data_IF_066842955355
#
_entry.id   IF_066842955355
#
_cell.length_a   1.000
_cell.length_b   1.000
_cell.length_c   1.000
_cell.angle_alpha   90.00
_cell.angle_beta   90.00
_cell.angle_gamma   90.00
#
_symmetry.space_group_name_H-M   'P 1'
#
loop_
_entity.id
_entity.type
_entity.pdbx_description
1 polymer ?
#
# COMPACT_ATOMS: atom_id res chain seq x y z
N UNK A 1 24.79 4.83 -18.44
CA UNK A 1 24.53 3.62 -18.23
C UNK A 1 23.34 4.34 -18.40
N UNK A 2 22.04 3.16 -18.20
CA UNK A 2 20.64 3.83 -18.50
C UNK A 2 20.39 3.93 -16.51
N UNK A 3 19.31 4.99 -16.38
CA UNK A 3 19.14 4.88 -15.03
C UNK A 3 18.46 2.98 -14.42
N UNK A 4 18.54 3.06 -13.35
CA UNK A 4 18.32 1.66 -12.59
C UNK A 4 17.14 2.27 -11.40
N UNK A 5 15.98 1.26 -11.25
CA UNK A 5 15.41 1.24 -9.96
C UNK A 5 15.25 -0.16 -9.63
N UNK A 6 15.77 -0.37 -7.99
CA UNK A 6 15.87 -1.67 -7.27
C UNK A 6 15.31 -1.42 -6.35
N UNK A 7 14.26 -2.42 -6.16
CA UNK A 7 13.18 -2.49 -5.10
C UNK A 7 14.01 -3.56 -4.83
N UNK A 8 13.72 -3.91 -3.34
CA UNK A 8 13.64 -5.59 -2.50
C UNK A 8 12.10 -5.78 -1.79
N UNK A 9 12.20 -6.97 -1.72
CA UNK A 9 10.72 -7.73 -1.10
C UNK A 9 11.23 -9.01 -0.33
N UNK A 10 11.89 -8.65 1.09
CA UNK A 10 12.29 -9.48 1.95
C UNK A 10 10.93 -9.94 2.81
N UNK A 11 11.53 -11.44 3.14
CA UNK A 11 10.89 -12.54 3.80
C UNK A 11 10.38 -11.49 5.28
N UNK A 12 9.60 -12.51 6.09
CA UNK A 12 9.07 -12.51 7.13
C UNK A 12 9.91 -12.64 8.18
N UNK A 13 11.50 -13.02 8.11
CA UNK A 13 12.40 -13.14 8.92
C UNK A 13 12.90 -11.09 8.95
N UNK A 14 13.08 -10.56 8.51
CA UNK A 14 13.02 -9.51 8.27
C UNK A 14 15.07 -9.02 7.51
N UNK A 15 15.45 -10.00 7.25
CA UNK A 15 16.76 -10.21 6.71
C UNK A 15 16.79 -10.60 4.96
N UNK A 16 17.43 -10.50 4.03
CA UNK A 16 17.90 -10.74 2.96
C UNK A 16 18.62 -12.12 3.05
N UNK A 17 18.63 -13.03 2.18
CA UNK A 17 18.83 -14.94 1.96
C UNK A 17 20.33 -15.12 2.30
N UNK A 18 21.10 -14.05 2.09
CA UNK A 18 22.91 -14.27 2.43
C UNK A 18 23.09 -13.38 3.98
N UNK A 19 21.97 -13.15 4.56
CA UNK A 19 21.74 -13.18 6.28
C UNK A 19 22.15 -11.06 6.30
N UNK A 20 22.18 -10.33 5.08
CA UNK A 20 22.09 -8.61 4.98
C UNK A 20 21.17 -8.55 5.94
N UNK A 21 21.21 -7.30 6.10
CA UNK A 21 19.62 -6.53 7.08
C UNK A 21 18.73 -5.44 5.52
N UNK A 22 17.89 -5.50 5.69
CA UNK A 22 17.18 -4.67 4.21
C UNK A 22 17.87 -3.43 4.34
N UNK A 23 18.37 -2.65 5.38
CA UNK A 23 18.58 -1.28 5.40
C UNK A 23 19.92 -1.35 4.78
N UNK A 24 21.42 -2.30 5.38
CA UNK A 24 22.56 -2.24 4.59
C UNK A 24 22.54 -3.20 3.10
N UNK A 25 21.82 -3.70 2.98
CA UNK A 25 21.00 -3.99 1.39
C UNK A 25 20.67 -2.61 0.30
N UNK A 26 20.00 -2.19 1.14
CA UNK A 26 19.58 -0.69 0.54
C UNK A 26 20.84 0.32 0.37
N UNK A 27 22.03 0.24 1.38
CA UNK A 27 22.79 1.21 1.47
C UNK A 27 23.95 0.39 -0.13
N UNK A 28 23.75 -0.74 -0.03
CA UNK A 28 25.07 -1.34 -0.43
C UNK A 28 24.23 -1.20 -2.25
N UNK A 29 22.91 -1.28 -2.17
CA UNK A 29 22.73 -1.10 -3.93
C UNK A 29 22.43 0.56 -4.44
N UNK A 30 22.49 1.58 -3.22
CA UNK A 30 22.70 2.81 -3.56
C UNK A 30 24.61 3.02 -4.41
N UNK A 31 25.11 2.07 -3.47
CA UNK A 31 26.91 2.33 -3.49
C UNK A 31 27.36 1.75 -4.88
N UNK A 32 26.62 0.84 -5.58
CA UNK A 32 26.75 0.30 -6.89
C UNK A 32 25.97 1.24 -7.87
N UNK A 33 25.69 2.09 -7.68
CA UNK A 33 25.00 2.71 -8.83
C UNK A 33 23.04 3.01 -9.20
N UNK A 34 22.68 2.61 -7.88
CA UNK A 34 21.10 2.61 -7.69
C UNK A 34 20.55 3.84 -7.75
N UNK A 35 19.39 4.79 -8.81
CA UNK A 35 19.26 5.66 -9.22
C UNK A 35 18.12 6.03 -7.70
N UNK A 36 17.43 4.51 -7.95
CA UNK A 36 16.15 4.63 -7.60
C UNK A 36 16.41 3.31 -6.27
N UNK A 37 16.52 3.19 -5.06
CA UNK A 37 16.14 1.78 -4.42
C UNK A 37 15.03 2.23 -3.18
N UNK A 38 14.51 0.99 -2.88
CA UNK A 38 13.82 0.80 -1.86
C UNK A 38 13.15 -0.55 -2.04
N UNK A 39 11.52 -0.85 -1.37
CA UNK A 39 11.01 -1.73 -1.33
C UNK A 39 9.90 -2.02 -1.62
N UNK A 40 9.08 -3.29 -2.13
CA UNK A 40 7.95 -3.50 -2.71
C UNK A 40 7.51 -4.77 -2.33
N UNK A 41 6.30 -5.35 -2.78
CA UNK A 41 5.75 -6.17 -2.78
C UNK A 41 5.67 -6.85 -1.00
N UNK A 42 5.57 -8.00 -0.30
CA UNK A 42 5.18 -9.22 0.59
C UNK A 42 4.36 -8.10 1.59
N UNK A 43 4.89 -7.06 2.43
CA UNK A 43 4.40 -6.14 3.46
C UNK A 43 4.01 -4.82 2.81
N UNK A 44 2.46 -5.16 3.99
CA UNK A 44 1.50 -3.98 3.78
C UNK A 44 1.98 -2.63 4.17
N UNK A 45 0.95 -1.39 4.10
CA UNK A 45 1.34 0.09 4.45
C UNK A 45 2.17 0.09 5.58
N UNK A 46 1.52 -0.83 6.53
CA UNK A 46 1.77 -0.18 8.25
C UNK A 46 3.43 -1.14 8.23
N UNK A 47 3.72 -2.57 7.87
CA UNK A 47 4.98 -2.70 8.17
C UNK A 47 6.25 -2.73 7.39
N UNK A 48 5.25 -2.16 5.93
CA UNK A 48 6.70 -1.78 5.24
C UNK A 48 7.46 -0.20 5.80
N UNK A 49 6.27 0.68 6.55
CA UNK A 49 6.41 2.00 6.63
C UNK A 49 7.61 2.45 7.25
N UNK A 50 8.09 1.29 8.68
CA UNK A 50 9.11 1.47 9.72
C UNK A 50 10.72 1.68 8.49
N UNK A 51 10.62 0.74 7.46
CA UNK A 51 11.78 0.39 7.16
C UNK A 51 12.43 1.19 6.26
N UNK A 52 11.04 2.00 5.28
CA UNK A 52 11.08 2.82 4.23
C UNK A 52 11.33 4.77 5.04
N UNK A 53 11.20 4.45 6.38
CA UNK A 53 11.88 5.56 7.26
C UNK A 53 13.41 5.13 7.83
N UNK A 54 13.40 4.27 7.90
CA UNK A 54 14.79 4.18 8.11
C UNK A 54 15.97 3.69 6.69
N UNK A 55 15.12 3.72 5.69
CA UNK A 55 15.74 3.21 4.27
C UNK A 55 16.08 4.81 3.48
N UNK A 56 14.99 5.80 3.71
CA UNK A 56 14.89 7.24 3.66
C UNK A 56 16.26 8.04 4.29
N UNK A 57 16.55 7.94 5.88
CA UNK A 57 17.30 8.24 6.50
C UNK A 57 18.97 7.79 6.02
N UNK A 58 18.91 6.76 5.70
CA UNK A 58 20.12 6.17 5.11
C UNK A 58 20.56 6.71 4.14
N UNK A 59 20.16 6.67 2.73
CA UNK A 59 20.15 6.57 1.34
C UNK A 59 20.09 8.19 1.19
N UNK A 60 20.67 8.68 0.26
CA UNK A 60 20.99 9.92 -0.76
C UNK A 60 20.20 9.31 -2.02
N UNK A 61 19.89 8.86 -2.96
CA UNK A 61 19.48 8.61 -3.96
C UNK A 61 17.83 8.43 -3.82
N UNK A 62 17.03 8.55 -5.04
CA UNK A 62 15.62 8.61 -4.56
C UNK A 62 15.04 7.24 -3.99
N UNK A 63 14.02 7.53 -3.21
CA UNK A 63 13.76 5.87 -2.94
C UNK A 63 11.95 5.51 -3.40
N UNK A 64 12.26 4.35 -3.17
CA UNK A 64 10.92 3.74 -3.72
C UNK A 64 10.37 2.97 -2.34
N UNK A 65 8.56 2.85 -2.52
CA UNK A 65 7.75 2.37 -1.33
C UNK A 65 6.67 2.22 -2.75
N UNK A 66 6.43 0.55 -3.01
CA UNK A 66 5.50 -0.08 -3.38
C UNK A 66 5.01 -1.28 -2.32
N UNK A 67 4.45 -0.92 -1.35
CA UNK A 67 3.09 -2.13 -0.33
C UNK A 67 2.55 -2.83 -1.04
N UNK A 68 2.26 -3.68 -0.80
CA UNK A 68 0.93 -4.72 -1.08
C UNK A 68 -0.44 -4.28 -0.39
N UNK A 69 -1.61 -4.47 -1.40
CA UNK A 69 -2.56 -4.16 -0.63
C UNK A 69 -3.84 -4.89 0.14
N UNK A 70 -2.50 -5.56 1.58
CA UNK A 70 -3.17 -6.16 2.80
C UNK A 70 -2.54 -6.09 3.83
N UNK A 71 -3.42 -5.83 4.75
CA UNK A 71 -3.14 -5.84 6.29
C UNK A 71 -2.32 -6.25 6.97
N UNK A 72 -0.56 -6.39 6.44
CA UNK A 72 0.00 -7.23 7.52
C UNK A 72 0.14 -7.01 8.95
N UNK A 73 0.83 -7.49 9.82
CA UNK A 73 1.27 -7.12 11.02
C UNK A 73 2.89 -7.47 11.40
N UNK A 74 3.16 -7.43 12.74
CA UNK A 74 4.60 -7.65 13.12
C UNK A 74 4.73 -8.88 13.43
N UNK A 75 3.53 -9.73 13.79
CA UNK A 75 3.63 -11.33 13.59
C UNK A 75 3.62 -11.78 12.69
N UNK A 76 2.61 -11.52 11.60
CA UNK A 76 2.85 -11.42 10.42
C UNK A 76 3.12 -10.63 8.83
N UNK A 77 4.37 -10.28 8.70
CA UNK A 77 4.75 -9.14 8.32
C UNK A 77 4.44 -9.36 6.96
N UNK A 78 4.34 -10.46 6.27
CA UNK A 78 4.35 -10.68 5.26
C UNK A 78 2.64 -11.37 4.49
N UNK A 79 1.65 -11.11 3.35
CA UNK A 79 0.74 -11.65 3.01
C UNK A 79 0.77 -13.06 2.73
N UNK A 80 2.06 -13.86 2.91
CA UNK A 80 2.21 -15.49 2.38
C UNK A 80 1.82 -15.92 3.93
N UNK A 81 1.77 -15.35 5.44
CA UNK A 81 1.61 -15.71 6.21
C UNK A 81 -0.05 -14.99 7.18
N UNK A 82 -0.49 -14.43 6.60
CA UNK A 82 -1.92 -13.98 7.37
C UNK A 82 -2.65 -14.93 8.11
N UNK A 83 -3.36 -14.95 8.71
CA UNK A 83 -3.76 -15.58 9.16
C UNK A 83 -5.79 -15.27 8.81
N UNK A 84 -6.56 -16.62 8.59
CA UNK A 84 -7.25 -16.59 8.11
C UNK A 84 -8.86 -16.02 9.68
N UNK A 85 -8.49 -14.74 10.01
CA UNK A 85 -9.71 -14.73 10.93
C UNK A 85 -10.22 -13.19 10.43
N UNK A 86 -10.69 -12.76 9.58
CA UNK A 86 -11.25 -11.67 9.08
C UNK A 86 -12.85 -11.68 8.72
N UNK A 87 -13.49 -12.46 9.33
CA UNK A 87 -14.70 -12.88 9.41
C UNK A 87 -15.16 -13.91 8.96
N UNK A 88 -14.06 -14.28 7.58
CA UNK A 88 -14.72 -15.74 6.55
C UNK A 88 -15.20 -17.01 7.13
N UNK A 89 -16.74 -17.16 6.46
CA UNK A 89 -17.19 -18.10 7.12
C UNK A 89 -16.85 -19.61 6.44
N UNK A 90 -16.20 -19.35 5.35
CA UNK A 90 -15.74 -20.34 4.44
C UNK A 90 -14.27 -20.66 4.47
N UNK A 91 -13.48 -21.79 4.75
CA UNK A 91 -12.02 -21.67 5.28
C UNK A 91 -11.65 -21.98 4.01
N UNK A 92 -10.26 -21.40 3.71
CA UNK A 92 -9.62 -21.65 2.97
C UNK A 92 -8.59 -23.21 3.10
N UNK A 93 -8.84 -23.93 1.60
CA UNK A 93 -8.17 -24.99 1.42
C UNK A 93 -6.58 -25.27 1.80
N UNK A 94 -6.25 -24.02 2.05
CA UNK A 94 -4.48 -24.21 1.87
C UNK A 94 -4.34 -23.61 3.72
N UNK A 95 -2.79 -24.15 3.82
CA UNK A 95 -2.21 -23.55 4.86
C UNK A 95 -2.48 -21.95 5.40
N UNK A 96 -2.28 -20.89 4.93
CA UNK A 96 -2.82 -19.41 5.01
C UNK A 96 -3.63 -19.36 3.92
N UNK A 97 -4.26 -17.83 3.84
CA UNK A 97 -4.80 -17.10 2.91
C UNK A 97 -4.63 -16.83 1.23
N UNK A 98 -3.10 -17.46 1.52
CA UNK A 98 -2.31 -16.93 0.52
C UNK A 98 -2.39 -18.10 -0.57
N UNK A 99 -2.73 -17.91 -2.17
CA UNK A 99 -3.30 -16.89 -2.41
C UNK A 99 -4.59 -16.60 -3.29
N UNK A 100 -5.51 -17.82 -2.45
CA UNK A 100 -6.31 -17.51 -2.99
C UNK A 100 -7.72 -17.26 -2.04
N UNK A 101 -7.54 -16.58 -1.23
CA UNK A 101 -8.65 -16.35 0.10
C UNK A 101 -7.53 -14.81 1.01
N UNK A 102 -7.56 -13.97 0.12
CA UNK A 102 -6.96 -12.75 0.54
C UNK A 102 -7.68 -11.65 0.70
N UNK A 103 -9.06 -12.00 0.05
CA UNK A 103 -9.62 -10.66 -0.21
C UNK A 103 -10.42 -10.03 1.02
N UNK A 104 -10.53 -10.45 1.95
CA UNK A 104 -11.09 -10.01 3.47
C UNK A 104 -10.03 -9.01 4.23
N UNK A 105 -8.57 -9.30 4.21
CA UNK A 105 -7.68 -8.89 4.52
C UNK A 105 -6.95 -7.34 3.59
N UNK A 106 -8.07 -7.30 2.36
CA UNK A 106 -7.09 -5.90 1.82
C UNK A 106 -7.02 -4.54 2.18
N UNK A 107 -6.25 -3.97 2.15
CA UNK A 107 -6.44 -2.40 2.58
C UNK A 107 -7.59 -1.68 1.87
N UNK A 108 -8.49 -0.61 2.55
CA UNK A 108 -9.29 0.51 1.87
C UNK A 108 -8.47 1.49 1.45
N UNK A 109 -8.97 2.17 0.19
CA UNK A 109 -8.24 3.25 -0.57
C UNK A 109 -7.97 3.96 0.67
N UNK A 110 -8.49 4.45 1.29
CA UNK A 110 -8.00 5.35 2.48
C UNK A 110 -6.93 5.41 3.35
N UNK A 111 -6.18 3.92 3.66
CA UNK A 111 -5.07 3.34 3.72
C UNK A 111 -4.22 3.39 3.10
N UNK A 112 -4.22 3.25 2.24
CA UNK A 112 -3.40 3.30 0.83
C UNK A 112 -2.97 4.82 0.45
N UNK A 113 -4.07 5.81 0.47
CA UNK A 113 -3.53 7.23 0.19
C UNK A 113 -3.07 7.77 1.67
N UNK A 114 -3.36 7.47 2.82
CA UNK A 114 -2.72 7.69 3.71
C UNK A 114 -0.98 7.40 3.56
N UNK A 115 -0.60 6.06 3.66
CA UNK A 115 0.67 5.61 3.37
C UNK A 115 1.16 6.65 2.24
N UNK A 116 0.74 6.64 1.55
CA UNK A 116 1.51 7.57 -0.37
C UNK A 116 1.43 8.70 0.43
N UNK A 117 0.52 9.59 1.08
CA UNK A 117 0.80 10.97 2.28
C UNK A 117 1.84 11.03 2.53
N UNK A 118 2.57 10.11 3.50
CA UNK A 118 3.32 10.02 4.94
C UNK A 118 4.42 9.33 4.11
N UNK A 119 4.80 8.59 3.23
CA UNK A 119 5.66 8.16 2.42
C UNK A 119 6.72 9.65 1.93
N UNK A 120 5.27 10.24 0.61
CA UNK A 120 5.78 11.43 -0.04
C UNK A 120 6.35 12.60 1.46
N UNK A 121 5.54 12.54 1.85
CA UNK A 121 5.78 14.11 3.19
C UNK A 121 7.36 13.88 3.42
N UNK A 122 7.56 12.21 3.91
CA UNK A 122 8.90 12.07 4.15
C UNK A 122 10.39 11.75 3.11
N UNK A 123 9.84 12.44 1.80
CA UNK A 123 10.86 12.02 0.27
C UNK A 123 10.66 11.29 -0.09
N UNK A 124 9.99 10.18 0.26
CA UNK A 124 9.91 9.05 -0.85
C UNK A 124 9.67 9.04 -2.67
N UNK A 125 10.25 8.82 -3.35
CA UNK A 125 9.77 9.60 -4.41
C UNK A 125 9.25 8.71 -5.38
N UNK A 126 9.64 7.12 -5.62
CA UNK A 126 8.62 6.32 -6.23
C UNK A 126 7.47 5.68 -5.74
N UNK A 127 6.10 6.42 -5.41
CA UNK A 127 5.10 5.09 -4.70
C UNK A 127 4.34 4.34 -5.90
N UNK A 128 3.85 3.49 -5.50
CA UNK A 128 2.75 2.40 -6.22
C UNK A 128 2.24 1.56 -5.16
N UNK A 129 1.75 0.65 -5.87
CA UNK A 129 1.38 -0.03 -4.96
C UNK A 129 1.50 -1.89 -5.72
N UNK A 130 1.84 -2.87 -5.11
CA UNK A 130 2.50 -3.83 -5.46
C UNK A 130 1.17 -4.85 -5.54
N UNK A 131 1.37 -6.42 -5.28
CA UNK A 131 0.14 -7.24 -5.46
C UNK A 131 -1.42 -6.65 -4.84
N UNK A 132 -2.03 -7.18 -5.41
CA UNK A 132 -3.60 -6.57 -4.65
C UNK A 132 -3.29 -5.30 -5.20
N UNK A 133 -3.03 -4.31 -5.95
CA UNK A 133 -3.50 -3.08 -7.02
C UNK A 133 -4.57 -3.34 -7.76
N UNK A 134 -5.52 -2.23 -7.98
CA UNK A 134 -5.93 -1.85 -8.81
C UNK A 134 -5.98 -0.82 -9.28
N UNK A 135 -6.73 0.07 -10.69
CA UNK A 135 -6.53 1.40 -10.84
C UNK A 135 -7.03 2.52 -10.13
N UNK A 136 -7.96 2.24 -8.87
CA UNK A 136 -8.82 3.19 -7.96
C UNK A 136 -7.37 3.08 -7.06
N UNK A 137 -6.61 2.07 -6.54
CA UNK A 137 -5.82 2.50 -5.45
C UNK A 137 -4.29 3.27 -5.93
N UNK A 138 -3.91 2.99 -7.41
CA UNK A 138 -3.07 3.74 -8.08
C UNK A 138 -3.48 5.47 -8.45
N UNK A 139 -4.68 5.27 -8.68
CA UNK A 139 -5.19 6.70 -8.89
C UNK A 139 -4.80 7.84 -7.26
N UNK A 140 -5.65 6.75 -6.26
CA UNK A 140 -5.31 7.50 -4.81
C UNK A 140 -3.82 7.77 -4.25
N UNK A 141 -3.01 6.81 -4.85
CA UNK A 141 -1.63 7.04 -4.80
C UNK A 141 -1.38 8.65 -5.18
N UNK A 142 -1.78 8.56 -6.32
CA UNK A 142 -1.18 9.69 -7.14
C UNK A 142 -1.67 11.18 -6.48
N UNK A 143 -3.24 11.08 -6.26
CA UNK A 143 -4.16 11.88 -5.78
C UNK A 143 -3.57 12.52 -4.06
N UNK A 144 -3.49 11.76 -3.12
CA UNK A 144 -2.50 11.70 -1.84
C UNK A 144 -1.41 12.82 -2.36
N UNK A 145 -0.65 12.14 -3.15
CA UNK A 145 0.47 13.40 -3.18
C UNK A 145 0.53 14.76 -4.50
N UNK A 146 -0.75 14.92 -4.06
CA UNK A 146 -1.33 15.99 -4.92
C UNK A 146 -0.85 16.02 -6.18
N UNK A 147 -1.35 14.91 -6.81
CA UNK A 147 -1.47 14.98 -8.77
C UNK A 147 -2.95 14.43 -9.08
N UNK A 148 -3.26 15.70 -10.07
CA UNK A 148 -4.14 14.99 -10.68
C UNK A 148 -3.89 14.44 -12.15
N UNK A 149 -4.44 13.23 -12.37
CA UNK A 149 -4.46 12.25 -13.45
C UNK A 149 -5.35 12.59 -14.23
N UNK A 150 -4.79 11.01 -15.54
CA UNK A 150 -6.17 11.37 -15.93
C UNK A 150 -7.29 10.74 -16.16
N UNK A 151 -7.15 9.42 -14.87
CA UNK A 151 -8.00 8.55 -14.43
C UNK A 151 -8.88 9.19 -13.18
N UNK A 152 -8.27 10.38 -12.90
CA UNK A 152 -9.04 11.07 -11.67
C UNK A 152 -10.49 11.09 -12.09
N UNK A 153 -10.48 11.68 -13.23
CA UNK A 153 -12.08 11.94 -14.02
C UNK A 153 -13.17 10.82 -13.60
N UNK A 154 -12.50 9.52 -13.15
CA UNK A 154 -12.95 8.52 -12.75
C UNK A 154 -13.44 8.22 -11.02
N UNK A 155 -12.98 9.82 -10.56
CA UNK A 155 -13.47 9.16 -8.72
C UNK A 155 -14.62 9.69 -8.47
N UNK A 156 -15.35 9.20 -7.56
CA UNK A 156 -16.41 9.01 -6.88
C UNK A 156 -16.98 10.22 -6.55
N UNK A 157 -18.39 10.44 -6.77
CA UNK A 157 -19.02 11.98 -6.57
C UNK A 157 -19.75 11.91 -5.62
N UNK A 158 -19.02 11.73 -4.74
CA UNK A 158 -20.00 11.77 -3.00
C UNK A 158 -20.94 12.78 -2.98
N UNK A 159 -21.01 13.78 -3.56
CA UNK A 159 -22.20 14.59 -3.45
C UNK A 159 -23.41 14.21 -4.28
N UNK A 160 -23.03 12.99 -5.01
CA UNK A 160 -24.77 12.64 -5.83
C UNK A 160 -24.76 11.13 -5.01
N UNK A 161 -23.88 10.79 -3.92
CA UNK A 161 -24.14 9.33 -3.52
C UNK A 161 -26.41 9.17 -2.61
N UNK A 162 -26.98 8.01 -3.29
CA UNK A 162 -27.74 8.60 -2.72
C UNK A 162 -28.50 8.45 -1.36
N UNK A 163 -27.85 8.02 -0.91
CA UNK A 163 -28.25 8.11 0.49
C UNK A 163 -27.12 9.10 1.52
N UNK A 164 -25.77 8.87 1.86
CA UNK A 164 -24.63 9.84 2.11
C UNK A 164 -24.43 11.29 1.42
N UNK A 165 -24.81 11.42 -0.28
CA UNK A 165 -24.90 12.57 -1.01
C UNK A 165 -25.14 13.83 -0.06
N UNK A 166 -24.43 14.66 -0.49
CA UNK A 166 -24.82 16.70 -0.47
C UNK A 166 -25.77 16.96 -1.11
N UNK A 167 -25.96 16.83 -2.07
CA UNK A 167 -27.17 17.26 -3.51
C UNK A 167 -28.61 17.18 -3.16
N UNK A 168 -29.20 18.75 -3.15
CA UNK A 168 -29.98 19.57 -3.06
C UNK A 168 -31.14 17.87 -3.90
N UNK A 169 -31.50 17.55 -4.63
CA UNK A 169 -32.23 16.59 -5.44
C UNK A 169 -32.13 15.05 -4.48
N UNK A 170 -31.45 15.11 -3.49
CA UNK A 170 -31.64 13.83 -2.54
C UNK A 170 -32.73 14.17 -1.70
N UNK A 171 -34.34 13.15 -1.75
CA UNK A 171 -34.77 13.52 -0.76
C UNK A 171 -34.67 13.60 0.74
N UNK A 172 -35.55 14.10 1.50
CA UNK A 172 -35.17 14.15 2.98
C UNK A 172 -35.50 12.66 3.75
N UNK A 173 -36.56 11.98 3.29
CA UNK A 173 -36.73 10.35 4.18
C UNK A 173 -35.65 9.70 3.76
N UNK A 174 -34.69 9.65 2.40
CA UNK A 174 -33.73 9.29 2.08
C UNK A 174 -32.60 9.57 3.03
N UNK A 175 -32.65 10.77 3.38
CA UNK A 175 -31.09 11.41 4.37
C UNK A 175 -31.34 10.98 5.66
N UNK A 176 -32.69 10.96 5.97
CA UNK A 176 -33.09 10.63 7.43
C UNK A 176 -32.43 8.93 7.82
N UNK A 177 -32.69 8.14 6.35
CA UNK A 177 -31.89 7.20 6.86
C UNK A 177 -30.47 6.62 7.07
N UNK A 178 -29.39 7.94 7.15
CA UNK A 178 -28.33 7.76 7.08
C UNK A 178 -27.43 7.03 8.77
N UNK A 179 -28.78 7.69 9.67
CA UNK A 179 -28.56 7.33 10.80
C UNK A 179 -29.17 5.59 11.56
N UNK A 180 -29.55 5.02 10.34
CA UNK A 180 -30.85 4.19 10.35
C UNK A 180 -30.43 3.00 9.69
N UNK A 181 -29.21 2.79 9.14
CA UNK A 181 -28.44 2.07 7.88
C UNK A 181 -27.56 1.02 8.50
#
# INVERSE_FOLDING_TARGET
GLPSVITIAPMGENIMRDGISIVDTCKELEQQGGEVVGMNCHRGPTTMMPYLKEIRKALKCHVAGLPINYRTTNQNPTFLNLPDNNGCTCATPHKTPFPTALDPMQCNRYEIGNFAKEAFDMGVNYLGVCCGANPMLIREVAEAVGLKVPASKYRENMANHYMFGTNKRIPKHIKEYQDKA
#
